data_IF_778692365949
#
_entry.id   IF_778692365949
#
_cell.length_a   1.000
_cell.length_b   1.000
_cell.length_c   1.000
_cell.angle_alpha   90.00
_cell.angle_beta   90.00
_cell.angle_gamma   90.00
#
_symmetry.space_group_name_H-M   'P 1'
#
loop_
_entity.id
_entity.type
_entity.pdbx_description
1 polymer ?
#
# COMPACT_ATOMS: atom_id res chain seq x y z
N UNK A 1 11.96 -15.97 5.61
CA UNK A 1 10.66 -15.81 4.69
C UNK A 1 10.99 -14.77 3.50
N UNK A 2 11.29 -14.68 2.22
CA UNK A 2 11.86 -14.52 1.07
C UNK A 2 10.57 -13.93 0.84
N UNK A 3 10.38 -13.02 1.22
CA UNK A 3 9.02 -12.22 0.37
C UNK A 3 8.89 -12.49 -0.94
N UNK A 4 8.17 -12.70 -2.00
CA UNK A 4 7.80 -12.95 -2.99
C UNK A 4 8.16 -11.65 -4.15
N UNK A 5 9.46 -11.58 -4.43
CA UNK A 5 9.79 -10.44 -5.54
C UNK A 5 9.00 -10.12 -6.54
N UNK A 6 7.77 -10.75 -6.70
CA UNK A 6 6.82 -10.73 -7.92
C UNK A 6 5.63 -9.61 -8.24
N UNK A 7 5.27 -8.90 -7.10
CA UNK A 7 4.68 -8.00 -7.20
C UNK A 7 4.67 -6.66 -6.63
N UNK A 8 4.70 -5.52 -7.07
CA UNK A 8 5.21 -4.18 -7.37
C UNK A 8 4.16 -3.59 -6.52
N UNK A 9 4.39 -2.49 -5.63
CA UNK A 9 3.64 -1.76 -4.60
C UNK A 9 2.41 -1.29 -5.50
N UNK A 10 1.19 -1.76 -4.14
CA UNK A 10 -0.31 -0.26 -4.51
C UNK A 10 -0.31 0.43 -4.09
N UNK A 11 -0.56 1.51 -4.84
CA UNK A 11 -0.42 3.23 -4.47
C UNK A 11 -1.85 3.00 -4.17
N UNK A 12 -2.64 4.14 -3.65
CA UNK A 12 -3.67 4.00 -2.88
C UNK A 12 -4.15 5.02 -2.52
N UNK A 13 -5.35 5.76 -3.31
CA UNK A 13 -5.32 7.35 -3.32
C UNK A 13 -7.04 7.40 -2.54
N UNK A 14 -7.07 8.39 -1.23
CA UNK A 14 -7.99 8.69 -0.99
C UNK A 14 -8.77 9.90 -1.19
N UNK A 15 -9.78 10.10 -0.81
CA UNK A 15 -10.69 11.12 -1.40
C UNK A 15 -10.11 12.50 -0.86
N UNK A 16 -9.78 12.37 0.61
CA UNK A 16 -9.44 13.80 1.18
C UNK A 16 -7.93 13.72 0.44
N UNK A 17 -7.10 13.29 -0.68
CA UNK A 17 -6.08 13.80 -1.15
C UNK A 17 -5.04 12.60 -0.74
N UNK A 18 -4.97 11.84 0.52
CA UNK A 18 -4.30 11.38 1.26
C UNK A 18 -3.56 9.55 0.25
N UNK A 19 -2.26 9.46 0.44
CA UNK A 19 -1.53 8.32 -0.72
C UNK A 19 -1.34 6.96 0.58
N UNK A 20 -1.41 6.39 0.26
CA UNK A 20 -1.28 4.86 1.04
C UNK A 20 -0.58 4.00 0.19
N UNK A 21 0.78 3.72 0.46
CA UNK A 21 1.44 2.48 -0.38
C UNK A 21 1.53 1.48 0.33
N UNK A 22 1.36 0.03 0.02
CA UNK A 22 2.05 -1.13 0.83
C UNK A 22 2.68 -1.75 -0.57
N UNK A 23 2.99 -3.02 0.14
CA UNK A 23 3.33 -4.04 -0.71
C UNK A 23 2.20 -5.08 -1.12
N UNK A 24 1.72 -5.88 -1.87
CA UNK A 24 0.62 -7.23 -1.92
C UNK A 24 1.21 -8.22 -1.64
N UNK A 25 0.69 -8.84 -0.28
CA UNK A 25 0.81 -10.24 0.79
C UNK A 25 0.23 -10.71 0.19
N UNK A 26 0.66 -11.73 -0.61
CA UNK A 26 -0.06 -13.02 -1.70
C UNK A 26 -0.82 -14.16 -0.14
N UNK A 27 0.22 -14.07 1.27
CA UNK A 27 -0.01 -15.37 2.31
C UNK A 27 -1.19 -14.29 3.05
N UNK A 28 -1.20 -13.00 2.71
CA UNK A 28 -2.25 -12.08 3.80
C UNK A 28 -3.57 -11.62 2.47
N UNK A 29 -3.85 -11.99 1.82
CA UNK A 29 -4.58 -11.42 1.02
C UNK A 29 -6.10 -10.05 1.28
N UNK A 30 -6.22 -10.82 2.58
CA UNK A 30 -7.47 -9.42 3.22
C UNK A 30 -6.92 -8.53 3.73
N UNK A 31 -5.47 -8.29 4.01
CA UNK A 31 -5.35 -6.83 4.76
C UNK A 31 -5.87 -5.90 4.02
N UNK A 32 -6.35 -5.65 3.07
CA UNK A 32 -7.22 -4.40 2.17
C UNK A 32 -8.42 -4.03 2.78
N UNK A 33 -9.04 -5.65 2.93
CA UNK A 33 -10.57 -5.53 3.34
C UNK A 33 -11.00 -5.65 4.90
N UNK A 34 -9.79 -6.38 5.67
CA UNK A 34 -10.05 -6.13 7.09
C UNK A 34 -9.47 -5.41 7.64
N UNK A 35 -9.98 -3.98 8.30
CA UNK A 35 -9.66 -2.89 9.63
C UNK A 35 -9.79 -3.75 10.80
N UNK A 36 -10.62 -4.88 11.38
CA UNK A 36 -10.83 -5.73 12.28
C UNK A 36 -9.98 -6.08 13.03
N UNK A 37 -9.06 -6.89 12.32
CA UNK A 37 -7.26 -7.40 12.20
C UNK A 37 -6.43 -6.66 12.40
N UNK A 38 -6.19 -5.43 12.13
CA UNK A 38 -5.20 -4.22 11.95
C UNK A 38 -5.67 -2.61 12.43
N UNK A 39 -4.99 -2.58 13.13
CA UNK A 39 -5.17 -1.17 13.84
C UNK A 39 -5.05 -0.28 12.29
N UNK A 40 -5.77 -0.37 11.10
CA UNK A 40 -5.84 0.44 10.01
C UNK A 40 -6.90 1.92 10.35
N UNK A 41 -5.80 2.81 9.76
CA UNK A 41 -6.95 4.12 9.34
C UNK A 41 -8.75 3.94 9.53
N UNK A 42 -9.82 3.98 10.51
CA UNK A 42 -11.38 3.71 9.59
C UNK A 42 -11.05 4.62 8.53
N UNK A 43 -11.05 4.31 7.75
CA UNK A 43 -11.76 4.88 6.21
C UNK A 43 -13.33 4.29 6.27
N UNK A 44 -14.40 5.24 5.91
CA UNK A 44 -15.65 5.48 5.86
C UNK A 44 -15.79 4.21 4.65
N UNK A 45 -16.97 3.19 4.98
CA UNK A 45 -17.04 1.82 4.17
C UNK A 45 -17.57 1.95 2.70
N UNK A 46 -17.75 3.67 2.95
CA UNK A 46 -18.07 4.01 1.26
C UNK A 46 -17.39 4.96 0.81
N UNK A 47 -16.18 4.96 0.86
CA UNK A 47 -15.79 6.51 0.25
C UNK A 47 -14.89 6.06 -0.50
N UNK A 48 -15.13 6.55 -1.66
CA UNK A 48 -14.41 5.69 -2.95
C UNK A 48 -12.49 5.59 -2.87
N UNK A 49 -12.44 4.91 -3.01
CA UNK A 49 -10.21 4.77 -3.77
C UNK A 49 -10.25 4.38 -5.09
N UNK A 50 -9.29 5.30 -5.30
CA UNK A 50 -8.52 4.73 -6.34
C UNK A 50 -7.42 3.19 -6.06
N UNK A 51 -7.30 2.77 -6.93
CA UNK A 51 -6.07 1.93 -6.66
C UNK A 51 -5.20 1.62 -8.25
N UNK A 52 -4.04 1.71 -8.06
CA UNK A 52 -3.25 1.34 -8.86
C UNK A 52 -1.76 0.35 -8.65
N UNK A 53 -1.54 -0.15 -9.62
CA UNK A 53 -0.05 -1.21 -9.48
C UNK A 53 0.81 -0.02 -9.68
N UNK A 54 1.80 0.00 -9.04
CA UNK A 54 3.58 0.34 -9.81
C UNK A 54 4.39 -0.49 -9.95
N UNK A 55 4.59 -1.29 -10.59
CA UNK A 55 5.76 -1.84 -11.91
C UNK A 55 6.48 -1.23 -11.51
N UNK A 56 7.75 -1.71 -11.15
CA UNK A 56 9.36 -1.39 -10.81
C UNK A 56 9.99 -0.39 -12.44
N UNK A 57 9.80 0.40 -12.34
CA UNK A 57 9.66 1.64 -13.40
C UNK A 57 11.44 1.96 -13.83
N UNK A 58 12.42 1.64 -12.84
CA UNK A 58 13.64 2.04 -12.31
C UNK A 58 13.99 3.14 -11.94
N UNK A 59 12.93 3.64 -11.62
CA UNK A 59 13.02 5.04 -11.05
C UNK A 59 13.44 5.84 -9.52
N UNK A 60 14.25 6.39 -9.09
CA UNK A 60 14.75 6.65 -7.90
C UNK A 60 13.82 7.02 -6.74
N UNK A 61 12.34 7.06 -7.23
CA UNK A 61 11.13 7.06 -6.50
C UNK A 61 10.90 5.94 -5.87
N UNK A 62 10.87 5.05 -7.24
CA UNK A 62 10.10 3.51 -6.99
C UNK A 62 11.01 3.03 -6.02
N UNK A 63 12.20 3.26 -5.87
CA UNK A 63 13.41 2.42 -5.27
C UNK A 63 12.95 2.76 -3.91
N UNK A 64 13.28 4.30 -3.62
CA UNK A 64 13.03 5.06 -2.35
C UNK A 64 11.86 4.42 -1.43
N UNK A 65 10.91 4.44 -2.17
CA UNK A 65 9.37 3.86 -1.11
C UNK A 65 9.47 2.10 -1.37
N UNK A 66 9.82 1.37 -2.60
CA UNK A 66 9.72 0.30 -2.08
C UNK A 66 10.67 -0.15 -0.84
N UNK A 67 12.07 0.31 -0.26
CA UNK A 67 12.33 0.21 0.57
C UNK A 67 11.91 1.02 2.14
N UNK A 68 11.21 2.21 1.95
CA UNK A 68 10.60 2.62 2.98
C UNK A 68 9.46 1.42 3.17
N UNK A 69 8.53 0.97 2.32
CA UNK A 69 7.35 0.20 2.67
C UNK A 69 8.21 -1.29 3.36
N UNK A 70 9.26 -1.70 2.57
CA UNK A 70 10.09 -2.22 3.35
C UNK A 70 10.09 -2.71 4.67
N UNK A 71 10.41 -1.22 5.41
CA UNK A 71 10.61 -1.11 6.81
C UNK A 71 9.51 -0.80 7.31
N UNK A 72 8.52 -0.03 7.34
CA UNK A 72 7.58 0.74 7.83
C UNK A 72 6.12 -0.40 7.42
N UNK A 73 6.24 -1.29 6.58
CA UNK A 73 5.19 -1.92 6.24
C UNK A 73 3.74 -1.56 5.55
N UNK A 74 3.54 -0.43 5.72
CA UNK A 74 2.82 0.19 5.42
C UNK A 74 2.99 2.12 5.33
N UNK A 75 3.08 2.73 4.36
CA UNK A 75 3.30 4.13 4.56
C UNK A 75 1.80 4.93 4.03
N UNK A 76 1.90 5.94 4.91
CA UNK A 76 0.87 7.05 4.59
C UNK A 76 0.93 8.22 4.49
N UNK A 77 0.83 8.64 3.11
CA UNK A 77 1.19 10.42 3.30
C UNK A 77 0.04 11.14 3.20
N UNK A 78 0.18 12.51 3.90
CA UNK A 78 -0.63 13.59 4.19
C UNK A 78 -1.10 14.09 2.55
N UNK A 79 -2.20 14.05 1.74
CA UNK A 79 -2.37 15.05 1.02
C UNK A 79 -2.76 16.93 1.57
#
# INVERSE_FOLDING_TARGET
>A
MKAQRDQGPLKSRFDNGSMMHNIADPDDAMFMVRPDSRRLIPMSYVSPIETEYWDDDGSPEYRMMFERIEREGMVLERG
#
